data_IF_445503965872
#
_entry.id   IF_445503965872
#
_cell.length_a   1.000
_cell.length_b   1.000
_cell.length_c   1.000
_cell.angle_alpha   90.00
_cell.angle_beta   90.00
_cell.angle_gamma   90.00
#
_symmetry.space_group_name_H-M   'P 1'
#
loop_
_entity.id
_entity.type
_entity.pdbx_description
1 polymer ?
#
# COMPACT_ATOMS: atom_id res chain seq x y z
N UNK A 1 28.95 -4.46 29.32
CA UNK A 1 28.41 -3.40 28.58
C UNK A 1 27.72 -3.72 27.82
N UNK A 2 26.28 -4.10 27.98
CA UNK A 2 25.82 -4.90 26.48
C UNK A 2 24.65 -5.12 26.43
N UNK A 3 23.61 -5.20 27.52
CA UNK A 3 21.94 -5.90 27.83
C UNK A 3 21.18 -4.42 27.57
N UNK A 4 21.43 -3.52 27.87
CA UNK A 4 20.96 -2.14 28.11
C UNK A 4 20.92 -0.62 26.77
N UNK A 5 21.88 -1.59 25.83
CA UNK A 5 22.01 -1.04 23.94
C UNK A 5 20.65 -1.64 23.46
N UNK A 6 20.76 -3.09 23.63
CA UNK A 6 19.97 -3.68 22.87
C UNK A 6 18.28 -3.25 23.05
N UNK A 7 17.98 -2.36 23.69
CA UNK A 7 16.59 -1.78 23.42
C UNK A 7 16.39 -0.48 23.29
N UNK A 8 17.48 0.84 23.28
CA UNK A 8 17.88 1.95 23.11
C UNK A 8 17.68 2.16 21.34
N UNK A 9 16.71 3.00 20.11
CA UNK A 9 16.96 3.12 18.79
C UNK A 9 18.45 3.64 18.46
N UNK A 10 18.90 3.11 17.80
CA UNK A 10 20.15 3.50 16.99
C UNK A 10 20.13 5.48 16.80
N UNK A 11 20.96 6.31 17.18
CA UNK A 11 20.97 7.50 16.85
C UNK A 11 21.87 7.28 15.15
N UNK A 12 20.41 7.22 14.19
CA UNK A 12 20.67 7.53 13.01
C UNK A 12 19.35 8.33 12.74
N UNK A 13 19.49 9.05 11.80
CA UNK A 13 18.25 9.48 11.05
C UNK A 13 18.51 9.28 9.92
N UNK A 14 17.18 8.23 9.43
CA UNK A 14 16.53 7.84 8.19
C UNK A 14 15.32 8.68 7.17
N UNK A 15 16.21 8.63 6.01
CA UNK A 15 14.86 9.19 5.17
C UNK A 15 14.48 8.30 4.14
N UNK A 16 13.57 8.49 3.81
CA UNK A 16 13.12 7.43 2.07
C UNK A 16 12.68 8.82 1.56
N UNK A 17 13.34 9.09 0.58
CA UNK A 17 13.32 9.77 -0.69
C UNK A 17 12.87 9.09 -2.07
N UNK A 18 11.66 9.30 -2.75
CA UNK A 18 11.33 8.90 -3.71
C UNK A 18 11.55 10.20 -4.94
N UNK A 19 12.21 9.48 -6.32
CA UNK A 19 12.45 10.48 -7.09
C UNK A 19 11.50 10.78 -7.58
N UNK A 20 10.08 10.48 -7.58
CA UNK A 20 8.87 11.08 -8.15
C UNK A 20 7.56 11.54 -7.13
N UNK A 21 6.83 11.89 -7.05
CA UNK A 21 5.69 12.18 -6.36
C UNK A 21 4.41 11.37 -6.75
N UNK A 22 4.41 11.30 -8.10
CA UNK A 22 3.09 10.12 -8.80
C UNK A 22 4.02 8.81 -9.53
N UNK A 23 3.24 8.05 -9.99
CA UNK A 23 3.92 6.92 -10.77
C UNK A 23 2.57 6.49 -10.56
N UNK A 24 2.67 5.98 -12.51
CA UNK A 24 1.22 4.51 -12.88
C UNK A 24 2.29 3.82 -12.49
N UNK A 25 1.04 2.33 -12.39
CA UNK A 25 1.51 0.93 -11.57
C UNK A 25 2.51 0.06 -12.28
N UNK A 26 2.71 0.80 -13.97
CA UNK A 26 3.53 0.12 -14.43
C UNK A 26 4.70 0.67 -14.59
N UNK A 27 5.26 1.82 -13.24
CA UNK A 27 6.25 2.94 -13.75
C UNK A 27 7.09 1.25 -12.53
N UNK A 28 8.36 1.92 -12.68
CA UNK A 28 9.44 1.43 -11.26
C UNK A 28 9.05 2.53 -10.17
N UNK A 29 9.44 2.46 -9.21
CA UNK A 29 9.00 3.09 -8.22
C UNK A 29 10.86 3.05 -7.73
N UNK A 30 11.87 4.57 -8.37
CA UNK A 30 12.82 4.47 -7.63
C UNK A 30 12.77 5.80 -6.86
N UNK A 31 13.70 5.45 -5.98
CA UNK A 31 14.43 6.49 -5.37
C UNK A 31 16.06 5.82 -4.46
N UNK A 32 15.70 6.03 -2.96
CA UNK A 32 16.84 6.04 -2.21
C UNK A 32 16.65 6.50 -0.72
N UNK A 33 16.81 4.98 0.29
CA UNK A 33 16.80 5.13 1.45
C UNK A 33 18.59 5.83 2.16
N UNK A 34 18.09 6.93 2.77
CA UNK A 34 19.49 7.89 3.28
C UNK A 34 19.47 7.96 4.88
N UNK A 35 20.74 7.44 5.08
CA UNK A 35 21.23 7.39 6.72
C UNK A 35 22.05 8.31 7.02
N UNK A 36 21.96 9.18 8.53
CA UNK A 36 22.88 10.05 8.45
C UNK A 36 23.30 9.73 10.38
N UNK A 37 24.04 9.30 10.04
CA UNK A 37 24.52 8.35 11.39
C UNK A 37 25.42 9.01 12.25
N UNK A 38 25.23 9.20 13.65
CA UNK A 38 25.11 9.94 14.99
C UNK A 38 26.23 9.14 15.64
N UNK A 39 25.84 7.35 15.25
CA UNK A 39 26.97 6.54 16.04
C UNK A 39 27.36 5.46 15.32
N UNK A 40 28.42 5.02 15.00
CA UNK A 40 28.75 3.79 14.08
C UNK A 40 27.76 2.24 13.73
N UNK A 41 27.00 2.16 13.04
CA UNK A 41 26.17 1.45 12.97
C UNK A 41 26.19 0.61 11.47
N UNK A 42 25.84 -1.06 12.23
CA UNK A 42 25.23 -2.00 11.13
C UNK A 42 24.06 -2.11 10.67
N UNK A 43 23.93 -2.18 9.66
CA UNK A 43 22.43 -2.50 9.16
C UNK A 43 22.50 -3.66 8.23
N UNK A 44 21.45 -4.46 8.54
CA UNK A 44 22.07 -6.34 8.03
C UNK A 44 21.21 -5.82 6.70
N UNK A 45 19.69 -5.07 6.54
CA UNK A 45 19.16 -5.20 5.03
C UNK A 45 18.21 -3.99 4.99
N UNK A 46 17.84 -3.31 3.78
CA UNK A 46 17.38 -2.46 3.57
C UNK A 46 15.74 -3.18 3.08
N UNK A 47 14.98 -2.70 3.03
CA UNK A 47 13.60 -3.22 2.57
C UNK A 47 12.69 -2.14 2.62
N UNK A 48 11.66 -2.08 1.14
CA UNK A 48 10.79 -1.54 1.09
C UNK A 48 9.40 -2.15 1.90
N UNK A 49 8.47 -1.43 2.82
CA UNK A 49 7.18 -2.11 3.64
C UNK A 49 5.40 -1.15 2.40
N UNK A 50 5.02 -1.82 1.54
CA UNK A 50 3.95 -1.33 1.08
C UNK A 50 2.91 -1.78 1.63
N UNK A 51 2.09 -0.74 2.54
CA UNK A 51 0.97 -0.95 3.12
C UNK A 51 0.09 0.09 2.77
N UNK A 52 -1.24 0.40 3.00
CA UNK A 52 -2.37 1.46 3.17
C UNK A 52 -3.61 1.34 3.05
N UNK A 53 -4.69 1.49 2.84
CA UNK A 53 -5.89 1.79 2.43
C UNK A 53 -6.40 1.69 1.05
N UNK A 54 -7.56 0.67 1.62
CA UNK A 54 -8.64 0.63 0.28
C UNK A 54 -9.82 1.43 1.09
N UNK A 55 -10.52 2.40 0.28
CA UNK A 55 -12.01 3.37 0.58
C UNK A 55 -12.62 3.32 -0.43
N UNK A 56 -13.93 2.65 -0.06
CA UNK A 56 -14.87 2.73 -0.96
C UNK A 56 -15.98 3.79 -0.72
N UNK A 57 -16.25 4.52 -2.01
CA UNK A 57 -17.17 5.71 -1.58
C UNK A 57 -18.18 5.93 -2.35
N UNK A 58 -19.48 4.81 -1.91
CA UNK A 58 -20.54 5.01 -2.24
C UNK A 58 -21.67 5.40 -1.72
N UNK A 59 -22.80 5.65 -3.31
CA UNK A 59 -24.13 6.76 -3.02
C UNK A 59 -25.28 5.78 -3.17
N UNK A 60 -26.54 5.90 -2.56
CA UNK A 60 -27.90 5.46 -2.47
C UNK A 60 -29.09 6.36 -2.43
N UNK A 61 -29.19 7.08 -3.23
CA UNK A 61 -30.19 8.43 -3.16
C UNK A 61 -29.22 9.18 -2.48
N UNK A 62 -30.00 9.68 -0.90
CA UNK A 62 -29.49 10.72 -0.32
C UNK A 62 -28.12 10.40 0.37
N UNK A 63 -28.02 9.02 0.91
CA UNK A 63 -27.37 8.45 1.65
C UNK A 63 -25.72 8.07 1.22
N UNK A 64 -24.72 8.74 1.77
CA UNK A 64 -23.72 8.32 1.65
C UNK A 64 -22.64 7.10 2.44
N UNK A 65 -22.10 6.32 1.97
CA UNK A 65 -21.88 5.26 2.72
C UNK A 65 -20.08 5.56 2.44
N UNK A 66 -19.00 5.17 3.74
CA UNK A 66 -17.69 5.02 3.42
C UNK A 66 -17.02 3.63 3.69
N UNK A 67 -16.79 2.73 3.12
CA UNK A 67 -16.05 1.58 3.65
C UNK A 67 -14.34 1.83 4.07
N UNK A 68 -13.46 1.55 4.80
CA UNK A 68 -12.05 1.29 4.56
C UNK A 68 -11.47 -0.22 5.37
N UNK A 69 -10.89 -0.70 4.46
CA UNK A 69 -10.24 -1.83 4.44
C UNK A 69 -8.64 -1.67 4.39
N UNK A 70 -7.77 -2.29 5.08
CA UNK A 70 -6.14 -2.58 5.24
C UNK A 70 -5.65 -3.12 4.03
N UNK A 71 -4.70 -2.46 3.33
CA UNK A 71 -3.94 -3.03 2.48
C UNK A 71 -3.07 -4.39 2.50
N UNK A 72 -3.23 -5.33 2.14
CA UNK A 72 -1.95 -6.24 2.67
C UNK A 72 -0.68 -5.78 2.58
N UNK A 73 0.13 -6.08 3.24
CA UNK A 73 1.63 -5.39 3.24
C UNK A 73 2.16 -5.96 2.66
N UNK A 74 3.06 -5.88 1.97
CA UNK A 74 3.71 -6.26 0.92
C UNK A 74 5.45 -5.68 1.28
N UNK A 75 6.37 -6.60 1.91
CA UNK A 75 7.91 -6.39 2.04
C UNK A 75 8.59 -6.53 0.99
N UNK A 76 9.80 -6.12 0.39
CA UNK A 76 10.26 -6.03 -0.42
C UNK A 76 11.85 -5.56 -0.37
N UNK A 77 12.57 -6.74 -0.02
CA UNK A 77 14.29 -6.84 0.31
C UNK A 77 14.83 -5.94 -1.03
N UNK A 78 15.62 -4.64 -0.62
CA UNK A 78 15.72 -3.85 -1.75
C UNK A 78 17.32 -3.67 -1.64
N UNK A 79 18.16 -3.94 -0.39
CA UNK A 79 19.90 -4.25 -0.43
C UNK A 79 19.78 -4.95 1.24
N UNK A 80 21.23 -5.37 0.80
CA UNK A 80 21.86 -6.35 2.43
C UNK A 80 22.86 -5.35 3.05
N UNK A 81 23.20 -6.09 3.78
CA UNK A 81 24.54 -5.67 4.48
C UNK A 81 25.46 -4.46 4.64
N UNK A 82 25.60 -3.47 5.44
CA UNK A 82 26.31 -2.39 5.28
C UNK A 82 26.56 -1.72 6.24
N UNK A 83 27.62 -1.32 6.84
CA UNK A 83 28.47 -0.72 8.08
C UNK A 83 28.68 0.76 7.69
N UNK A 84 27.95 1.58 8.39
CA UNK A 84 27.88 2.99 8.44
C UNK A 84 28.64 3.72 9.56
N UNK A 85 30.13 4.94 9.18
CA UNK A 85 30.23 5.36 10.19
C UNK A 85 29.73 6.72 10.64
N UNK A 86 29.93 6.65 12.20
CA UNK A 86 29.49 7.98 12.53
C UNK A 86 29.75 8.95 11.53
N UNK A 87 28.58 10.24 11.68
CA UNK A 87 28.89 11.44 10.55
C UNK A 87 29.35 11.20 8.87
N UNK A 88 29.29 10.02 8.57
CA UNK A 88 29.23 9.56 7.16
C UNK A 88 27.71 9.32 6.71
N UNK A 89 27.30 10.54 5.71
CA UNK A 89 26.05 10.47 5.09
C UNK A 89 26.35 9.23 3.91
N UNK A 90 25.04 8.30 4.17
CA UNK A 90 24.78 7.22 3.61
C UNK A 90 23.98 6.66 2.65
N UNK A 91 23.43 6.43 1.29
CA UNK A 91 22.52 6.91 0.10
C UNK A 91 22.35 5.28 -0.18
N UNK A 92 21.50 4.32 0.04
CA UNK A 92 21.08 3.31 -0.70
C UNK A 92 19.80 2.93 -1.68
N UNK A 93 20.19 3.62 -3.01
CA UNK A 93 19.26 3.73 -4.47
C UNK A 93 18.72 2.16 -4.41
N UNK A 94 17.17 2.91 -4.76
CA UNK A 94 16.85 1.23 -5.24
C UNK A 94 15.70 1.75 -7.01
N UNK A 95 15.32 0.61 -7.60
CA UNK A 95 14.68 0.60 -8.28
C UNK A 95 13.66 -0.78 -8.49
N UNK A 96 11.96 -0.90 -8.40
CA UNK A 96 11.42 -2.37 -8.29
C UNK A 96 10.18 -1.92 -8.79
N UNK A 97 9.80 -2.90 -9.10
CA UNK A 97 8.20 -2.66 -9.86
C UNK A 97 7.55 -2.57 -8.72
N UNK A 98 6.41 -1.59 -8.96
CA UNK A 98 5.16 -1.19 -8.10
C UNK A 98 4.34 -2.92 -7.57
N UNK A 99 4.50 -2.96 -6.09
CA UNK A 99 3.42 -4.07 -5.84
C UNK A 99 1.56 -3.94 -6.13
N UNK A 100 1.10 -4.13 -7.28
CA UNK A 100 -0.67 -4.30 -7.32
C UNK A 100 -1.93 -4.53 -6.83
N UNK A 101 -2.48 -3.63 -6.26
CA UNK A 101 -3.48 -3.20 -5.80
C UNK A 101 -4.76 -2.56 -6.63
N UNK A 102 -5.06 -3.57 -6.93
CA UNK A 102 -6.53 -3.22 -7.83
C UNK A 102 -7.28 -2.34 -7.30
N UNK A 103 -7.72 -1.92 -8.30
CA UNK A 103 -9.63 -0.94 -8.01
C UNK A 103 -10.44 -2.28 -8.69
N UNK A 104 -11.20 -2.51 -7.60
CA UNK A 104 -12.26 -3.31 -8.20
C UNK A 104 -13.48 -3.18 -8.61
N UNK A 105 -13.77 -1.81 -8.71
CA UNK A 105 -14.86 -0.72 -9.24
C UNK A 105 -14.20 0.67 -9.03
N UNK A 106 -15.47 1.78 -9.62
CA UNK A 106 -15.27 3.22 -9.93
C UNK A 106 -15.29 3.52 -8.29
N UNK A 107 -15.85 3.08 -7.64
CA UNK A 107 -16.30 3.92 -6.16
C UNK A 107 -15.13 3.73 -5.18
N UNK A 108 -14.17 2.80 -5.43
CA UNK A 108 -12.94 2.43 -4.91
C UNK A 108 -11.46 3.18 -4.86
N UNK A 109 -11.00 3.83 -4.07
CA UNK A 109 -9.57 4.75 -3.75
C UNK A 109 -8.81 3.71 -3.20
N UNK A 110 -7.63 3.37 -3.67
CA UNK A 110 -6.51 2.98 -3.22
C UNK A 110 -5.22 4.01 -2.87
N UNK A 111 -4.79 4.00 -1.47
CA UNK A 111 -3.83 4.92 -1.25
C UNK A 111 -2.96 4.24 -0.57
N UNK A 112 -1.61 4.32 -1.04
CA UNK A 112 -0.66 3.33 -0.65
C UNK A 112 0.00 4.28 0.46
N UNK A 113 0.98 3.68 1.42
CA UNK A 113 2.20 4.15 1.98
C UNK A 113 3.43 3.51 1.94
N UNK A 114 4.61 3.52 1.63
CA UNK A 114 5.47 3.20 1.41
C UNK A 114 6.82 3.52 1.96
N UNK A 115 6.65 2.24 2.98
CA UNK A 115 7.80 3.05 4.78
C UNK A 115 9.21 2.35 4.10
N UNK A 116 10.22 3.22 3.70
CA UNK A 116 12.05 2.79 4.25
C UNK A 116 12.17 1.36 5.02
N UNK A 117 12.90 1.14 5.05
CA UNK A 117 13.24 0.40 6.41
C UNK A 117 14.83 -0.20 6.30
N UNK A 118 15.78 0.08 7.61
CA UNK A 118 17.05 -0.30 7.70
C UNK A 118 16.91 -1.15 8.96
N UNK A 119 17.42 -2.21 8.91
CA UNK A 119 17.50 -3.65 10.04
C UNK A 119 18.40 -3.62 10.69
N UNK A 120 18.61 -2.82 11.88
CA UNK A 120 19.45 -2.70 12.78
C UNK A 120 20.16 -4.00 13.68
N UNK A 121 21.53 -4.68 13.36
CA UNK A 121 21.59 -5.40 14.65
C UNK A 121 21.53 -5.47 16.09
N UNK A 122 20.22 -6.55 16.20
CA UNK A 122 20.21 -6.53 17.89
C UNK A 122 19.63 -5.33 18.58
N UNK A 123 18.80 -3.99 17.86
CA UNK A 123 18.32 -3.43 17.85
C UNK A 123 16.76 -2.82 16.73
N UNK A 124 15.79 -1.63 17.55
CA UNK A 124 14.86 -1.67 16.70
C UNK A 124 15.23 -1.11 15.15
N UNK A 125 14.68 -1.42 14.18
CA UNK A 125 14.54 -0.98 12.91
C UNK A 125 14.43 0.62 12.87
N UNK A 126 15.25 1.07 12.06
CA UNK A 126 15.12 2.68 11.56
C UNK A 126 14.27 2.47 10.54
N UNK A 127 12.49 3.38 10.28
CA UNK A 127 11.87 3.62 9.71
C UNK A 127 11.69 4.94 8.98
N UNK A 128 11.52 5.06 7.88
CA UNK A 128 10.81 6.71 7.52
C UNK A 128 9.73 6.28 6.64
N UNK A 129 8.26 7.22 6.45
CA UNK A 129 7.29 6.78 5.62
C UNK A 129 7.07 7.71 4.15
N UNK A 130 6.95 7.22 3.33
CA UNK A 130 6.29 8.43 1.94
C UNK A 130 4.93 8.18 1.66
N UNK A 131 4.14 9.35 0.82
CA UNK A 131 3.14 8.85 0.18
C UNK A 131 2.97 8.98 -1.36
N UNK A 132 3.49 8.34 -1.87
CA UNK A 132 3.57 8.45 -3.35
C UNK A 132 2.06 8.78 -4.00
N UNK A 133 1.72 9.65 -5.02
CA UNK A 133 0.52 9.09 -5.67
C UNK A 133 1.07 7.90 -6.48
N UNK A 134 -0.17 6.57 -6.54
CA UNK A 134 -0.18 6.20 -7.70
C UNK A 134 -1.40 5.37 -8.47
N UNK A 135 -1.51 5.29 -9.65
CA UNK A 135 -2.53 4.94 -10.24
C UNK A 135 -2.27 3.85 -10.47
N UNK A 136 -3.11 3.25 -9.66
CA UNK A 136 -3.63 2.03 -10.13
C UNK A 136 -5.07 1.58 -10.92
N UNK A 137 -4.33 0.20 -11.39
CA UNK A 137 -5.67 -0.24 -12.71
C UNK A 137 -6.85 -0.66 -11.65
N UNK A 138 -7.98 -1.05 -12.97
CA UNK A 138 -9.17 -1.47 -12.21
C UNK A 138 -9.34 -2.93 -12.56
N UNK A 139 -9.31 -3.83 -11.73
CA UNK A 139 -9.53 -5.39 -12.11
C UNK A 139 -10.74 -5.68 -11.36
N UNK A 140 -12.18 -5.67 -12.47
CA UNK A 140 -13.51 -5.66 -12.33
C UNK A 140 -13.82 -7.46 -12.21
N UNK A 141 -14.57 -7.73 -11.26
CA UNK A 141 -15.15 -9.39 -11.60
C UNK A 141 -16.54 -8.32 -11.21
N UNK A 142 -17.64 -9.85 -12.39
CA UNK A 142 -18.97 -9.51 -12.92
C UNK A 142 -18.98 -10.88 -11.27
N UNK A 143 -19.69 -10.38 -10.36
CA UNK A 143 -19.66 -11.11 -9.10
C UNK A 143 -20.89 -12.16 -9.19
N UNK A 144 -20.73 -13.42 -9.03
CA UNK A 144 -21.44 -14.15 -9.11
C UNK A 144 -22.46 -14.12 -7.97
N UNK A 145 -22.09 -14.11 -7.09
CA UNK A 145 -22.91 -13.42 -5.67
C UNK A 145 -24.07 -12.61 -5.70
N UNK A 146 -23.55 -11.74 -6.47
CA UNK A 146 -24.62 -10.43 -6.74
C UNK A 146 -24.97 -10.41 -8.27
N UNK A 147 -25.12 -11.57 -8.97
CA UNK A 147 -26.01 -11.96 -10.04
C UNK A 147 -25.13 -12.10 -11.65
N UNK A 148 -23.62 -12.13 -11.02
CA UNK A 148 -22.56 -12.01 -12.35
C UNK A 148 -22.29 -13.59 -12.59
N UNK A 149 -21.42 -13.67 -13.70
CA UNK A 149 -21.00 -14.66 -13.86
C UNK A 149 -19.51 -15.39 -13.87
N UNK A 150 -19.03 -14.39 -12.75
CA UNK A 150 -17.76 -15.03 -12.15
C UNK A 150 -16.40 -14.29 -13.17
N UNK A 151 -16.83 -13.91 -14.13
CA UNK A 151 -15.85 -12.75 -15.02
C UNK A 151 -14.83 -12.09 -14.13
N UNK A 152 -13.67 -11.74 -14.25
CA UNK A 152 -12.66 -11.15 -14.04
C UNK A 152 -12.15 -10.42 -15.12
N UNK A 153 -11.88 -9.14 -15.34
CA UNK A 153 -11.19 -8.50 -16.74
C UNK A 153 -9.40 -8.57 -16.54
N UNK A 154 -8.82 -8.58 -17.37
CA UNK A 154 -7.46 -8.03 -17.48
C UNK A 154 -7.25 -6.80 -16.88
N UNK A 155 -5.97 -6.37 -16.01
CA UNK A 155 -6.15 -5.02 -15.85
C UNK A 155 -5.93 -3.80 -16.71
N UNK A 156 -7.20 -2.72 -16.00
CA UNK A 156 -8.09 -1.65 -17.34
C UNK A 156 -7.32 -0.12 -16.44
N UNK A 157 -7.55 0.21 -17.58
CA UNK A 157 -6.82 1.93 -17.12
C UNK A 157 -8.06 2.51 -16.91
N UNK A 158 -9.56 2.14 -17.55
CA UNK A 158 -10.72 2.64 -16.97
C UNK A 158 -11.51 1.80 -16.45
N UNK A 159 -12.55 2.17 -16.03
CA UNK A 159 -13.41 1.33 -15.17
C UNK A 159 -14.67 0.73 -16.32
N UNK A 160 -15.02 -0.02 -16.84
CA UNK A 160 -16.09 -0.74 -17.64
C UNK A 160 -17.61 -0.88 -16.81
N UNK A 161 -18.24 -0.19 -17.42
CA UNK A 161 -20.03 -0.70 -17.30
C UNK A 161 -20.98 -1.71 -17.25
N UNK A 162 -20.43 -2.07 -18.11
CA UNK A 162 -20.62 -3.91 -18.89
C UNK A 162 -20.05 -5.19 -18.99
N UNK A 163 -20.15 -6.05 -18.60
CA UNK A 163 -19.37 -6.92 -18.67
C UNK A 163 -19.08 -7.91 -19.80
N UNK A 164 -17.73 -7.86 -20.34
CA UNK A 164 -17.64 -8.33 -21.79
C UNK A 164 -17.84 -9.86 -22.15
N UNK A 165 -18.31 -10.44 -21.06
CA UNK A 165 -18.67 -11.83 -21.41
C UNK A 165 -19.79 -12.45 -21.25
N UNK A 166 -20.64 -11.39 -20.19
CA UNK A 166 -22.52 -11.95 -20.38
C UNK A 166 -22.82 -10.83 -20.53
N UNK A 167 -22.95 -9.53 -20.68
CA UNK A 167 -23.18 -7.90 -20.88
C UNK A 167 -24.58 -7.54 -19.40
N UNK A 168 -24.17 -8.14 -18.71
CA UNK A 168 -24.58 -7.77 -17.18
C UNK A 168 -24.22 -6.06 -17.10
N UNK A 169 -25.08 -5.41 -16.61
CA UNK A 169 -24.53 -4.12 -15.95
C UNK A 169 -24.14 -4.43 -14.72
N UNK A 170 -22.61 -4.08 -14.99
CA UNK A 170 -22.04 -4.00 -13.41
C UNK A 170 -22.23 -2.95 -12.18
N UNK A 171 -22.84 -1.72 -12.54
CA UNK A 171 -22.99 -0.82 -11.84
C UNK A 171 -24.37 -1.15 -10.82
N UNK A 172 -25.25 -2.08 -11.31
CA UNK A 172 -26.50 -2.94 -10.65
C UNK A 172 -25.69 -4.37 -9.75
N UNK A 173 -24.37 -4.56 -10.55
CA UNK A 173 -23.61 -5.79 -9.31
C UNK A 173 -23.23 -5.14 -8.48
N UNK A 174 -22.79 -4.03 -8.62
CA UNK A 174 -21.64 -3.42 -7.71
C UNK A 174 -22.81 -2.39 -5.97
N UNK A 175 -24.40 -2.05 -6.88
CA UNK A 175 -25.22 -1.54 -6.30
C UNK A 175 -25.74 -2.30 -5.29
N UNK A 176 -26.12 -3.77 -5.43
CA UNK A 176 -26.45 -4.60 -4.80
C UNK A 176 -25.35 -5.25 -3.51
N UNK A 177 -24.06 -5.48 -4.20
CA UNK A 177 -22.56 -5.96 -3.25
C UNK A 177 -22.64 -4.83 -1.61
N UNK A 178 -22.79 -3.30 -2.10
CA UNK A 178 -22.68 -2.44 -1.42
C UNK A 178 -23.88 -2.12 -0.60
N UNK A 179 -25.02 -2.23 -1.10
CA UNK A 179 -26.17 -2.33 -0.26
C UNK A 179 -26.51 -3.31 0.59
N UNK A 180 -25.84 -4.72 0.54
CA UNK A 180 -25.32 -5.92 1.48
C UNK A 180 -24.73 -5.09 2.70
N UNK A 181 -23.47 -4.65 2.05
CA UNK A 181 -22.67 -4.27 3.18
C UNK A 181 -22.84 -2.68 4.13
N UNK A 182 -23.56 -1.72 3.35
CA UNK A 182 -23.92 -1.11 4.31
C UNK A 182 -25.42 -1.74 5.12
N UNK A 183 -25.84 -2.98 5.02
CA UNK A 183 -26.93 -3.29 5.79
C UNK A 183 -26.24 -4.11 6.92
N UNK A 184 -25.36 -4.44 6.88
CA UNK A 184 -24.59 -5.72 7.83
C UNK A 184 -24.24 -4.75 9.06
N UNK A 185 -23.02 -3.43 7.96
CA UNK A 185 -22.44 -2.24 9.06
C UNK A 185 -23.76 -1.53 9.66
N UNK A 186 -24.68 -1.67 9.74
CA UNK A 186 -25.82 -1.26 10.66
C UNK A 186 -26.05 -2.22 11.55
N UNK A 187 -25.96 -2.91 11.44
CA UNK A 187 -26.15 -4.36 12.55
C UNK A 187 -25.56 -4.42 13.36
N UNK A 188 -24.19 -4.47 12.91
CA UNK A 188 -23.09 -4.26 13.77
C UNK A 188 -23.23 -3.41 15.11
N UNK A 189 -23.35 -3.95 16.43
CA UNK A 189 -23.57 -2.71 17.62
C UNK A 189 -22.20 -2.12 17.52
N UNK A 190 -22.27 -0.76 17.33
CA UNK A 190 -21.23 0.63 17.65
C UNK A 190 -20.71 -0.26 19.13
N UNK A 191 -19.74 -0.48 18.74
CA UNK A 191 -18.51 -0.67 20.54
C UNK A 191 -18.52 0.79 20.69
N UNK A 192 -18.55 1.49 21.44
CA UNK A 192 -18.93 2.78 22.39
C UNK A 192 -17.23 2.70 23.47
#
# INVERSE_FOLDING_TARGET
MGLFKKFKAPKVKIELKLDEVAYDYKDKLTGRIVLDPEEETSVNEFRLEFGGSKKVKWKKGFSSYSFTSSLETKKIPVGGQVKVQKGQHYEHPFQIDIPLYPKPDPFTEVEVKVKGVATVQGRPDLTHEAKPAINFPYVIECDRDYGGCGFMTQPLSEPVKTCPKCGNNLEEVWNREYSEEAREAARRPQRF
#
